data_IF_432184548729
#
_entry.id   IF_432184548729
#
_cell.length_a   1.000
_cell.length_b   1.000
_cell.length_c   1.000
_cell.angle_alpha   90.00
_cell.angle_beta   90.00
_cell.angle_gamma   90.00
#
_symmetry.space_group_name_H-M   'P 1'
#
loop_
_entity.id
_entity.type
_entity.pdbx_description
1 polymer ?
#
# COMPACT_ATOMS: atom_id res chain seq x y z
N UNK A 1 23.98 10.53 20.12
CA UNK A 1 23.61 10.55 19.07
C UNK A 1 22.18 10.05 18.35
N UNK A 2 21.26 10.71 18.66
CA UNK A 2 19.88 10.10 17.91
C UNK A 2 20.04 10.72 16.79
N UNK A 3 20.30 9.72 15.82
CA UNK A 3 20.24 9.98 14.23
C UNK A 3 18.88 9.93 14.01
N UNK A 4 18.27 11.04 13.27
CA UNK A 4 16.58 11.06 12.97
C UNK A 4 16.29 9.81 12.18
N UNK A 5 15.62 9.25 12.40
CA UNK A 5 15.40 7.95 12.20
C UNK A 5 14.32 8.54 10.76
N UNK A 6 14.63 8.37 9.16
CA UNK A 6 13.77 8.89 8.20
C UNK A 6 12.51 8.31 8.45
N UNK A 7 11.83 9.77 8.78
CA UNK A 7 10.24 9.36 9.14
C UNK A 7 9.68 9.91 6.85
N UNK A 8 8.50 8.50 6.75
CA UNK A 8 7.97 8.49 5.27
C UNK A 8 6.90 8.99 5.83
N UNK A 9 6.07 10.13 5.10
CA UNK A 9 4.80 10.04 4.63
C UNK A 9 4.18 9.04 3.45
N UNK A 10 2.80 8.75 4.21
CA UNK A 10 2.59 7.55 3.29
C UNK A 10 2.56 7.63 1.55
N UNK A 11 2.61 9.15 1.44
CA UNK A 11 3.26 8.82 -0.22
C UNK A 11 4.40 8.36 -0.98
N UNK A 12 5.12 8.63 0.45
CA UNK A 12 7.01 8.28 0.04
C UNK A 12 6.33 6.54 0.37
N UNK A 13 5.86 6.24 1.42
CA UNK A 13 6.18 4.95 1.41
C UNK A 13 5.26 3.98 0.79
N UNK A 14 4.22 4.21 -0.19
CA UNK A 14 3.83 3.76 -1.25
C UNK A 14 4.51 4.14 -2.40
N UNK A 15 5.63 4.98 -2.59
CA UNK A 15 6.63 4.68 -3.12
C UNK A 15 6.97 3.67 -3.14
N UNK A 16 8.07 3.83 -1.78
CA UNK A 16 8.76 2.17 -1.43
C UNK A 16 8.24 0.86 -1.97
N UNK A 17 6.90 0.91 -1.38
CA UNK A 17 6.05 -0.34 -1.53
C UNK A 17 5.80 -0.34 -3.29
N UNK A 18 6.07 0.56 -4.34
CA UNK A 18 5.57 0.59 -5.62
C UNK A 18 4.48 0.22 -5.61
N UNK A 19 3.31 1.11 -4.88
CA UNK A 19 2.16 1.15 -5.13
C UNK A 19 2.00 2.67 -5.93
N UNK A 20 1.18 2.12 -7.20
CA UNK A 20 0.87 3.35 -8.26
C UNK A 20 -0.61 3.78 -8.31
N UNK A 21 -1.10 4.42 -9.34
CA UNK A 21 -2.09 4.81 -9.49
C UNK A 21 -3.06 6.28 -8.28
N UNK A 22 -3.88 6.84 -7.94
CA UNK A 22 -4.38 7.73 -7.68
C UNK A 22 -4.53 7.47 -5.91
N UNK A 23 -4.70 6.49 -5.78
CA UNK A 23 -5.30 5.95 -4.70
C UNK A 23 -3.91 5.28 -3.72
N UNK A 24 -2.60 5.62 -4.25
CA UNK A 24 -1.36 5.04 -3.84
C UNK A 24 -1.06 5.52 -2.26
N UNK A 25 -1.61 6.37 -1.83
CA UNK A 25 -1.37 6.50 -0.48
C UNK A 25 -2.39 5.91 0.12
N UNK A 26 -3.89 5.97 0.26
CA UNK A 26 -4.72 4.89 0.69
C UNK A 26 -4.06 3.94 0.92
N UNK A 27 -3.68 3.24 0.01
CA UNK A 27 -3.08 1.91 -0.04
C UNK A 27 -1.78 1.72 1.06
N UNK A 28 -1.14 2.13 1.01
CA UNK A 28 -0.10 2.61 1.85
C UNK A 28 -1.10 2.27 3.45
N UNK A 29 -1.57 3.81 3.56
CA UNK A 29 -2.29 3.64 4.97
C UNK A 29 -2.92 2.43 5.64
N UNK A 30 -3.79 1.89 4.26
CA UNK A 30 -4.32 0.64 4.65
C UNK A 30 -3.60 -0.71 5.44
N UNK A 31 -2.03 -0.88 4.28
CA UNK A 31 -1.61 -1.43 4.92
C UNK A 31 -0.88 -1.63 6.43
N UNK A 32 -0.71 -0.30 6.84
CA UNK A 32 0.32 0.34 7.90
C UNK A 32 -1.19 -0.39 9.44
N UNK A 33 -2.73 -0.11 9.06
CA UNK A 33 -3.57 -0.47 9.55
C UNK A 33 -3.64 -1.64 9.36
N UNK A 34 -3.57 -2.74 8.50
CA UNK A 34 -3.77 -3.87 8.77
C UNK A 34 -2.61 -4.81 9.26
N UNK A 35 -1.42 -4.81 9.45
CA UNK A 35 -0.63 -4.67 10.20
C UNK A 35 0.23 -3.89 12.14
N UNK A 36 -0.67 -2.60 11.77
CA UNK A 36 -0.66 -3.01 13.25
C UNK A 36 -1.79 -3.37 14.13
N UNK A 37 -3.03 -3.83 13.43
CA UNK A 37 -4.40 -4.69 14.17
C UNK A 37 -3.70 -5.70 14.58
N UNK A 38 -2.90 -6.63 13.36
CA UNK A 38 -2.22 -8.04 13.99
C UNK A 38 -1.13 -8.36 14.66
N UNK A 39 -0.19 -6.83 14.67
CA UNK A 39 0.84 -6.60 15.77
C UNK A 39 0.36 -6.37 17.14
N UNK A 40 -0.86 -5.74 16.60
CA UNK A 40 -0.90 -4.83 18.21
C UNK A 40 -0.68 -3.78 18.54
N UNK A 41 0.18 -2.96 17.65
CA UNK A 41 1.19 -1.83 18.06
C UNK A 41 0.79 -0.76 16.76
N UNK A 42 0.82 0.29 17.40
CA UNK A 42 0.53 1.35 15.72
C UNK A 42 1.77 1.41 15.26
N UNK A 43 2.04 1.07 13.63
CA UNK A 43 3.24 1.66 12.91
C UNK A 43 3.32 2.86 12.69
N UNK A 44 1.89 3.73 12.72
CA UNK A 44 1.80 4.87 12.36
C UNK A 44 1.47 6.01 13.20
N UNK A 45 2.00 6.92 12.58
CA UNK A 45 1.59 8.09 13.50
C UNK A 45 0.96 9.31 12.90
N UNK A 46 0.28 10.31 13.64
CA UNK A 46 0.10 11.86 13.28
C UNK A 46 0.62 13.06 13.25
N UNK A 47 1.07 13.72 12.82
CA UNK A 47 1.61 14.97 12.35
C UNK A 47 0.82 15.80 11.65
N UNK A 48 0.11 16.93 12.39
CA UNK A 48 -0.82 17.85 11.60
C UNK A 48 -1.76 16.78 10.68
N UNK A 49 -1.51 17.61 9.65
CA UNK A 49 -2.86 16.82 8.91
C UNK A 49 -1.92 15.49 8.15
N UNK A 50 -0.78 14.95 8.33
CA UNK A 50 -0.12 14.03 7.43
C UNK A 50 0.14 12.99 8.30
N UNK A 51 -0.17 11.86 7.76
CA UNK A 51 0.35 10.15 8.62
C UNK A 51 1.84 10.05 8.51
N UNK A 52 2.50 9.43 9.26
CA UNK A 52 4.23 9.47 8.87
C UNK A 52 4.47 7.65 10.00
N UNK A 53 5.09 7.29 8.91
CA UNK A 53 5.44 5.64 9.55
C UNK A 53 7.48 5.45 10.07
N UNK A 54 7.91 5.47 11.10
CA UNK A 54 9.21 5.13 10.82
C UNK A 54 9.66 4.23 10.54
N UNK A 55 11.26 4.11 10.40
CA UNK A 55 12.22 3.22 9.68
C UNK A 55 11.89 1.91 10.30
N UNK A 56 11.64 1.86 11.58
CA UNK A 56 11.41 0.28 11.87
C UNK A 56 10.11 0.22 11.85
N UNK A 57 9.17 0.69 11.63
CA UNK A 57 7.88 0.47 11.00
C UNK A 57 7.88 0.09 9.51
N UNK A 58 8.92 0.71 8.36
CA UNK A 58 8.49 0.48 7.40
C UNK A 58 9.69 -1.07 7.37
N UNK A 59 10.53 -1.06 7.97
CA UNK A 59 11.46 -2.80 8.43
C UNK A 59 10.31 -3.51 8.48
N UNK A 60 9.83 -3.39 9.32
CA UNK A 60 8.81 -4.54 10.08
C UNK A 60 7.69 -4.57 8.56
N UNK A 61 7.13 -3.50 8.01
CA UNK A 61 6.40 -3.92 6.75
C UNK A 61 6.70 -4.85 5.67
N UNK A 62 8.31 -4.43 5.06
CA UNK A 62 9.16 -5.13 4.47
C UNK A 62 9.50 -6.27 4.87
N UNK A 63 9.47 -6.79 6.26
CA UNK A 63 9.90 -8.20 6.62
C UNK A 63 8.78 -8.96 6.63
N UNK A 64 7.53 -8.66 6.41
CA UNK A 64 6.14 -9.36 7.01
C UNK A 64 5.92 -9.62 5.48
N UNK A 65 4.82 -10.83 5.96
CA UNK A 65 4.12 -11.35 4.76
C UNK A 65 2.87 -10.96 4.38
N UNK A 66 2.16 -9.38 5.01
CA UNK A 66 1.42 -8.77 4.46
C UNK A 66 1.68 -8.03 3.36
N UNK A 67 2.87 -7.85 3.22
CA UNK A 67 3.51 -6.94 1.98
C UNK A 67 2.31 -8.09 0.36
N UNK A 68 3.02 -8.85 0.82
CA UNK A 68 2.99 -10.13 -0.15
C UNK A 68 1.12 -10.52 -0.22
N UNK A 69 0.23 -10.27 0.58
CA UNK A 69 -1.06 -10.78 0.55
C UNK A 69 -1.73 -9.20 0.27
N UNK A 70 -1.16 -8.43 0.31
CA UNK A 70 -2.01 -6.89 -0.19
C UNK A 70 -1.53 -6.54 -1.12
N UNK A 71 -0.17 -7.04 -1.49
CA UNK A 71 0.04 -7.17 -3.47
C UNK A 71 -0.84 -8.40 -4.23
N UNK A 72 -0.98 -9.30 -3.39
CA UNK A 72 -1.75 -10.27 -4.28
C UNK A 72 -2.84 -9.88 -4.46
N UNK A 73 -3.49 -9.74 -3.33
CA UNK A 73 -5.06 -8.99 -3.56
C UNK A 73 -5.29 -7.80 -4.56
N UNK A 74 -4.54 -7.22 -4.65
CA UNK A 74 -4.98 -5.89 -5.68
C UNK A 74 -3.89 -6.26 -7.17
N UNK A 75 -3.19 -7.49 -6.84
CA UNK A 75 -2.59 -7.92 -8.46
C UNK A 75 -4.57 -9.12 -9.10
N UNK A 76 -4.96 -9.14 -8.39
CA UNK A 76 -6.31 -10.15 -8.33
C UNK A 76 -7.40 -9.14 -8.30
N UNK A 77 -7.31 -7.64 -8.26
CA UNK A 77 -8.60 -6.64 -8.71
C UNK A 77 -8.18 -6.22 -10.15
N UNK A 78 -6.69 -6.03 -10.16
CA UNK A 78 -5.95 -5.79 -11.62
C UNK A 78 -6.51 -6.85 -12.98
N UNK A 79 -6.52 -7.78 -12.34
CA UNK A 79 -7.07 -9.18 -13.50
C UNK A 79 -8.62 -9.10 -13.36
N UNK A 80 -9.42 -9.11 -12.45
CA UNK A 80 -10.01 -9.06 -12.21
C UNK A 80 -11.19 -7.36 -13.16
N UNK A 81 -11.01 -6.88 -12.96
CA UNK A 81 -10.72 -5.27 -13.92
C UNK A 81 -10.47 -5.56 -15.51
N UNK A 82 -9.32 -6.00 -15.95
CA UNK A 82 -8.66 -6.21 -17.64
C UNK A 82 -9.61 -7.24 -18.08
N UNK A 83 -10.01 -8.69 -17.37
CA UNK A 83 -10.93 -9.11 -17.63
C UNK A 83 -12.56 -9.21 -17.93
N UNK A 84 -13.17 -8.20 -17.22
CA UNK A 84 -14.47 -7.11 -17.75
C UNK A 84 -14.13 -6.27 -18.77
N UNK A 85 -12.78 -5.76 -18.92
CA UNK A 85 -12.33 -4.61 -20.10
C UNK A 85 -12.08 -5.50 -21.29
N UNK A 86 -11.69 -6.57 -21.43
CA UNK A 86 -11.65 -7.57 -22.54
C UNK A 86 -12.97 -7.87 -22.74
N UNK A 87 -14.00 -8.34 -21.33
CA UNK A 87 -15.30 -8.57 -22.40
C UNK A 87 -16.04 -7.88 -22.86
N UNK A 88 -16.01 -6.96 -22.48
CA UNK A 88 -16.62 -5.52 -23.04
C UNK A 88 -16.13 -4.85 -24.27
N UNK A 89 -14.75 -5.66 -24.60
CA UNK A 89 -14.28 -5.02 -25.68
C UNK A 89 -14.67 -6.42 -26.90
N UNK A 90 -14.41 -7.31 -26.55
CA UNK A 90 -15.26 -9.07 -27.02
C UNK A 90 -16.50 -8.32 -27.70
N UNK A 91 -17.54 -7.88 -26.91
CA UNK A 91 -18.88 -7.42 -26.67
C UNK A 91 -19.13 -6.43 -27.39
N UNK A 92 -17.95 -5.45 -27.66
CA UNK A 92 -18.10 -4.53 -28.77
C UNK A 92 -18.20 -4.69 -30.18
N UNK A 93 -17.66 -6.00 -30.66
CA UNK A 93 -16.97 -6.21 -32.00
C UNK A 93 -16.19 -5.34 -32.71
N UNK A 94 -15.24 -6.27 -33.63
CA UNK A 94 -14.53 -5.41 -34.18
C UNK A 94 -15.14 -3.91 -35.02
N UNK A 95 -14.49 -2.78 -34.86
CA UNK A 95 -14.82 -1.77 -35.63
C UNK A 95 -14.98 -1.68 -37.33
#
# INVERSE_FOLDING_TARGET
MTGDAPLLTMAQLADLLGYRGRQRGRRALRLCEAASGQRGTPLRFRNGRRWFVSRESIQSLLSSEFSLADRVEDMERAVRDLRMRIEHLEAAGPL
#
